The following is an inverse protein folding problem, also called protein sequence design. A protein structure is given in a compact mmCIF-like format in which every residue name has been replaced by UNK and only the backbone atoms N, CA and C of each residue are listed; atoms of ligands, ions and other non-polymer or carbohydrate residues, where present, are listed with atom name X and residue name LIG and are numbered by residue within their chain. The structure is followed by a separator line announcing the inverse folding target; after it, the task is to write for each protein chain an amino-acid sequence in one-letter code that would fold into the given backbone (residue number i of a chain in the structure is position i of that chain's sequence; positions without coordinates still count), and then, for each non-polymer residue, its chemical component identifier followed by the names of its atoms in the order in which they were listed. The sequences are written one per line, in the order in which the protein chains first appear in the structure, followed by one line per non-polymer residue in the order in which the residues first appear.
data_IF_277815633753
#
_entry.id   IF_277815633753
#
_cell.length_a   1.000
_cell.length_b   1.000
_cell.length_c   1.000
_cell.angle_alpha   90.00
_cell.angle_beta   90.00
_cell.angle_gamma   90.00
#
_symmetry.space_group_name_H-M   'P 1'
#
loop_
_entity.id
_entity.type
_entity.pdbx_description
1 polymer ?
#
# COMPACT_ATOMS: atom_id res chain seq x y z
N UNK A 1 -16.02 -8.38 8.63
CA UNK A 1 -16.49 -7.18 8.24
C UNK A 1 -15.51 -5.97 8.87
N UNK A 2 -15.11 -5.46 7.82
CA UNK A 2 -13.85 -4.13 8.30
C UNK A 2 -14.29 -2.90 8.90
N UNK A 3 -14.41 -2.87 10.24
CA UNK A 3 -14.86 -1.86 11.11
C UNK A 3 -14.42 -0.41 10.92
N UNK A 4 -14.74 0.64 11.10
CA UNK A 4 -15.08 2.15 10.60
C UNK A 4 -13.45 2.74 11.51
N UNK A 5 -13.18 1.97 13.04
CA UNK A 5 -12.46 1.86 13.39
C UNK A 5 -11.15 1.71 13.20
N UNK A 6 -11.15 0.18 12.64
CA UNK A 6 -9.93 -0.35 11.54
C UNK A 6 -9.74 0.34 10.60
N UNK A 7 -10.58 0.63 9.47
CA UNK A 7 -10.35 1.66 8.29
C UNK A 7 -9.43 3.24 9.03
N UNK A 8 -9.92 3.46 9.93
CA UNK A 8 -8.96 4.61 10.72
C UNK A 8 -7.57 4.60 10.85
N UNK A 9 -7.65 3.22 11.32
CA UNK A 9 -6.10 2.87 12.76
C UNK A 9 -5.22 2.31 11.20
N UNK A 10 -6.12 2.01 10.01
CA UNK A 10 -4.85 1.61 9.09
C UNK A 10 -4.57 2.85 7.86
N UNK A 11 -5.24 3.84 7.63
CA UNK A 11 -5.47 5.35 7.82
C UNK A 11 -4.41 5.78 8.08
N UNK A 12 -4.62 5.69 9.69
CA UNK A 12 -3.40 6.62 10.68
C UNK A 12 -1.70 5.80 10.75
N UNK A 13 -1.92 4.85 10.53
CA UNK A 13 -0.86 3.99 10.09
C UNK A 13 0.06 3.98 8.75
N UNK A 14 -0.76 4.03 7.64
CA UNK A 14 0.14 4.63 6.57
C UNK A 14 0.24 5.76 6.71
N UNK A 15 -0.25 6.91 6.58
CA UNK A 15 0.05 8.21 7.03
C UNK A 15 1.58 8.36 8.20
N UNK A 16 1.27 8.15 9.33
CA UNK A 16 2.67 7.47 10.02
C UNK A 16 4.01 6.69 9.18
N UNK A 17 3.40 5.83 8.87
CA UNK A 17 4.82 5.20 8.15
C UNK A 17 4.92 6.00 6.75
N UNK A 18 4.45 6.80 6.29
CA UNK A 18 4.88 7.41 4.86
C UNK A 18 5.93 8.45 5.46
N UNK A 19 5.19 9.27 6.61
CA UNK A 19 5.95 10.51 7.56
C UNK A 19 7.46 9.81 7.55
N UNK A 20 7.45 8.84 8.38
CA UNK A 20 8.13 8.21 8.66
C UNK A 20 9.68 7.60 7.83
N UNK A 21 8.61 7.15 6.36
CA UNK A 21 9.59 6.91 5.63
C UNK A 21 10.19 8.09 4.40
N UNK A 22 9.86 9.44 4.30
CA UNK A 22 10.14 10.78 4.17
C UNK A 22 11.06 10.62 4.92
N UNK A 23 10.83 11.14 6.24
CA UNK A 23 11.70 12.05 7.25
C UNK A 23 13.01 11.12 6.91
N UNK A 24 13.25 9.58 7.35
CA UNK A 24 14.24 9.45 7.06
C UNK A 24 14.92 9.30 5.67
N UNK A 25 14.43 9.33 5.05
CA UNK A 25 15.17 9.59 3.38
C UNK A 25 15.53 10.92 3.68
N UNK A 26 15.17 12.29 3.80
CA UNK A 26 15.49 13.13 4.19
C UNK A 26 16.72 13.66 5.20
N UNK A 27 16.42 12.86 6.30
CA UNK A 27 17.64 12.82 7.26
C UNK A 27 19.31 11.80 6.50
N UNK A 28 18.71 10.96 5.65
CA UNK A 28 20.08 10.21 5.07
C UNK A 28 20.50 10.83 3.90
N UNK A 29 20.03 11.47 3.24
CA UNK A 29 20.21 12.56 2.04
C UNK A 29 21.19 14.00 2.83
N UNK A 30 20.62 14.13 4.03
CA UNK A 30 21.39 15.38 4.61
C UNK A 30 22.86 14.88 5.17
N UNK A 31 22.98 13.56 5.45
CA UNK A 31 24.22 13.13 6.16
C UNK A 31 25.09 13.06 5.39
N UNK A 32 25.05 13.41 3.58
CA UNK A 32 26.46 13.10 2.25
C UNK A 32 26.70 11.21 2.84
N UNK A 33 26.15 10.64 3.18
CA UNK A 33 26.69 8.98 4.09
C UNK A 33 26.14 8.10 2.84
N UNK A 34 25.31 8.56 2.05
CA UNK A 34 24.56 7.37 1.08
C UNK A 34 24.56 8.34 -0.08
N UNK A 35 25.42 8.52 -1.00
CA UNK A 35 25.28 9.26 -2.38
C UNK A 35 24.32 8.42 -3.18
N UNK A 36 23.98 7.12 -3.03
CA UNK A 36 23.18 5.94 -4.13
C UNK A 36 21.98 5.76 -3.43
N UNK A 37 20.97 6.62 -2.53
CA UNK A 37 19.81 6.31 -2.07
C UNK A 37 19.01 5.95 -3.43
N UNK A 38 18.69 4.80 -3.64
CA UNK A 38 17.63 4.67 -5.19
C UNK A 38 16.77 5.53 -5.38
N UNK A 39 16.85 6.15 -6.65
CA UNK A 39 15.58 7.18 -6.92
C UNK A 39 14.27 6.79 -6.79
N UNK A 40 13.55 7.34 -6.56
CA UNK A 40 12.13 6.84 -6.48
C UNK A 40 11.20 6.77 -7.97
N UNK A 41 10.98 5.50 -8.52
CA UNK A 41 10.36 5.86 -9.55
C UNK A 41 9.22 6.48 -9.43
N UNK A 42 9.06 7.01 -9.99
CA UNK A 42 7.75 7.91 -10.16
C UNK A 42 6.20 6.52 -10.84
N UNK A 43 6.61 5.97 -11.69
CA UNK A 43 6.06 4.68 -12.49
C UNK A 43 6.33 3.58 -10.92
N UNK A 44 6.94 3.41 -10.15
CA UNK A 44 6.63 2.53 -9.42
C UNK A 44 5.49 3.03 -8.24
N UNK A 45 5.79 4.09 -8.25
CA UNK A 45 4.79 5.34 -6.95
C UNK A 45 3.41 4.86 -7.98
N UNK A 46 3.10 5.55 -8.93
CA UNK A 46 1.85 5.10 -9.62
C UNK A 46 1.26 3.68 -10.06
N UNK A 47 1.79 2.79 -9.91
CA UNK A 47 1.58 1.10 -10.04
C UNK A 47 1.66 1.08 -9.00
N UNK A 48 1.77 1.60 -7.73
CA UNK A 48 2.07 0.85 -6.47
C UNK A 48 0.27 1.33 -5.65
N UNK A 49 0.22 2.51 -6.20
CA UNK A 49 -0.99 3.40 -5.16
C UNK A 49 -2.18 2.84 -6.49
N UNK A 50 -2.49 2.63 -7.79
CA UNK A 50 -3.37 1.75 -8.57
C UNK A 50 -3.57 0.40 -8.02
N UNK A 51 -2.69 0.10 -7.77
CA UNK A 51 -2.81 -1.62 -7.15
C UNK A 51 -3.32 -1.54 -6.33
N UNK A 52 -2.83 -0.86 -5.41
CA UNK A 52 -3.81 -1.00 -3.72
C UNK A 52 -4.73 -0.08 -3.34
N UNK A 53 -5.17 1.02 -4.26
CA UNK A 53 -6.42 0.98 -4.71
C UNK A 53 -7.45 -0.54 -5.07
N UNK A 54 -6.93 -0.87 -6.08
CA UNK A 54 -7.80 -2.28 -6.28
C UNK A 54 -7.57 -3.02 -5.32
N UNK A 55 -6.58 -3.44 -5.10
CA UNK A 55 -6.93 -4.59 -3.55
C UNK A 55 -7.96 -4.07 -2.72
N UNK A 56 -7.79 -2.99 -2.29
CA UNK A 56 -9.11 -2.78 -1.13
C UNK A 56 -10.12 -2.40 -1.74
N UNK A 57 -10.57 -2.02 -2.87
CA UNK A 57 -12.18 -2.10 -3.46
C UNK A 57 -12.12 -3.59 -3.63
N UNK A 58 -11.23 -4.67 -4.04
CA UNK A 58 -11.35 -5.83 -4.15
C UNK A 58 -11.87 -6.46 -2.70
N UNK A 59 -10.89 -6.19 -1.53
CA UNK A 59 -11.37 -6.77 -0.35
C UNK A 59 -12.65 -6.15 0.46
N UNK A 60 -12.80 -5.27 0.00
CA UNK A 60 -13.62 -4.54 0.69
C UNK A 60 -15.09 -4.92 0.44
N UNK A 61 -15.24 -4.74 -0.66
CA UNK A 61 -16.56 -5.19 -1.54
C UNK A 61 -16.66 -7.05 -2.11
N UNK A 62 -15.88 -7.77 -0.93
CA UNK A 62 -15.66 -9.47 -1.40
C UNK A 62 -15.34 -10.08 -2.29
N UNK A 63 -14.71 -9.15 -3.30
CA UNK A 63 -14.77 -9.71 -5.16
C UNK A 63 -13.71 -10.92 -4.98
N UNK A 64 -14.66 -12.01 -6.09
CA UNK A 64 -13.83 -13.21 -5.56
C UNK A 64 -13.77 -14.25 -4.23
N UNK A 65 -14.31 -13.89 -3.47
CA UNK A 65 -14.85 -14.35 -2.03
C UNK A 65 -12.90 -14.09 -1.18
N UNK A 66 -12.45 -13.08 -1.54
CA UNK A 66 -10.87 -13.23 -0.65
C UNK A 66 -10.83 -12.62 0.27
N UNK A 67 -12.11 -12.24 0.89
CA UNK A 67 -12.31 -12.17 2.45
C UNK A 67 -12.81 -13.29 3.27
N UNK A 68 -14.03 -14.47 2.39
CA UNK A 68 -14.54 -15.37 2.98
C UNK A 68 -13.63 -16.58 3.12
N UNK A 69 -12.86 -16.55 2.30
CA UNK A 69 -12.02 -17.93 2.26
C UNK A 69 -10.69 -17.53 2.22
N UNK A 70 -9.99 -17.88 4.08
CA UNK A 70 -8.77 -17.55 4.62
C UNK A 70 -7.76 -18.28 3.28
N UNK A 71 -7.87 -19.43 2.71
CA UNK A 71 -6.97 -20.27 1.73
C UNK A 71 -6.74 -18.83 0.48
N UNK A 72 -7.85 -18.59 -0.18
CA UNK A 72 -7.42 -17.87 -1.43
C UNK A 72 -6.66 -16.48 -0.92
N UNK A 73 -6.80 -16.07 0.34
CA UNK A 73 -6.08 -14.85 0.71
C UNK A 73 -4.70 -15.09 0.88
N UNK A 74 -4.60 -16.67 1.07
CA UNK A 74 -3.23 -16.79 1.18
C UNK A 74 -2.29 -17.17 -0.20
N UNK A 75 -3.07 -17.65 -1.07
CA UNK A 75 -2.99 -18.33 -2.51
C UNK A 75 -2.42 -16.15 -3.27
N UNK A 76 -3.18 -15.91 -3.23
CA UNK A 76 -3.35 -14.17 -3.36
C UNK A 76 -1.98 -13.15 -3.02
N UNK A 77 -1.31 -13.64 -1.42
CA UNK A 77 -0.32 -13.47 -1.22
C UNK A 77 0.79 -13.93 -1.47
N UNK A 78 0.88 -15.23 -1.37
CA UNK A 78 1.78 -16.27 -2.08
C UNK A 78 2.18 -15.52 -3.61
N UNK A 79 1.32 -15.60 -4.43
CA UNK A 79 1.11 -15.28 -5.55
C UNK A 79 2.11 -13.77 -5.88
N UNK A 80 0.86 -12.59 -5.44
CA UNK A 80 1.76 -11.67 -5.49
C UNK A 80 2.93 -11.45 -5.30
N UNK A 81 3.90 -12.14 -3.93
CA UNK A 81 5.38 -12.09 -3.61
C UNK A 81 5.81 -12.86 -4.37
N UNK A 82 5.24 -13.59 -5.33
CA UNK A 82 6.06 -14.29 -6.43
C UNK A 82 6.54 -13.45 -7.58
N UNK A 83 5.01 -13.01 -7.97
CA UNK A 83 5.35 -11.83 -8.49
C UNK A 83 6.09 -10.35 -8.56
N UNK A 84 5.42 -10.07 -7.52
CA UNK A 84 6.79 -9.27 -7.19
C UNK A 84 8.23 -9.28 -7.34
N UNK A 85 8.22 -10.37 -6.91
CA UNK A 85 10.10 -10.78 -6.95
C UNK A 85 10.90 -11.24 -8.44
N UNK A 86 9.74 -11.55 -9.14
CA UNK A 86 9.66 -11.81 -10.59
C UNK A 86 9.62 -10.52 -11.51
N UNK A 87 8.64 -9.49 -11.49
CA UNK A 87 8.77 -8.80 -12.44
C UNK A 87 9.07 -6.69 -11.52
N UNK A 88 9.75 -6.98 -10.55
CA UNK A 88 10.05 -5.52 -9.87
C UNK A 88 11.69 -5.66 -10.43
N UNK A 89 11.49 -4.35 -11.71
CA UNK A 89 12.92 -4.10 -12.12
C UNK A 89 14.09 -3.53 -12.20
N UNK A 90 13.44 -2.43 -10.08
CA UNK A 90 14.79 -2.24 -10.32
C UNK A 90 14.62 -1.80 -8.47
N UNK A 91 15.29 -2.10 -7.60
CA UNK A 91 15.30 -1.50 -5.57
C UNK A 91 14.03 -0.06 -6.39
N UNK A 92 14.90 1.07 -6.90
CA UNK A 92 13.33 2.09 -6.86
C UNK A 92 12.45 2.00 -7.40
N UNK A 93 12.18 1.14 -8.84
CA UNK A 93 10.79 0.42 -8.57
C UNK A 93 10.15 0.15 -7.40
N UNK A 94 10.60 -0.97 -6.76
CA UNK A 94 10.49 -1.19 -5.30
C UNK A 94 9.81 -0.18 -4.51
N UNK A 95 10.80 0.60 -3.94
CA UNK A 95 10.53 1.26 -3.13
C UNK A 95 9.82 1.98 -3.61
N UNK A 96 9.53 2.84 -4.71
CA UNK A 96 8.35 3.42 -5.83
C UNK A 96 7.18 2.91 -5.22
N UNK A 97 6.78 1.70 -5.78
CA UNK A 97 5.83 0.72 -5.20
C UNK A 97 5.24 0.66 -4.10
N UNK A 98 6.19 0.48 -2.84
CA UNK A 98 6.07 0.34 -1.51
C UNK A 98 4.91 1.91 -1.39
N UNK A 99 5.88 2.91 -0.96
CA UNK A 99 5.04 4.65 -1.35
C UNK A 99 4.10 4.62 -2.39
N UNK A 100 4.21 4.24 -3.38
CA UNK A 100 2.45 4.32 -3.76
C UNK A 100 1.55 3.79 -3.02
N UNK A 101 1.93 2.30 -2.66
CA UNK A 101 1.11 1.78 -1.54
C UNK A 101 0.69 2.23 -0.42
N UNK A 102 1.72 2.91 0.29
CA UNK A 102 1.19 4.25 1.42
C UNK A 102 0.07 5.29 0.61
N UNK A 103 0.37 5.74 -0.16
CA UNK A 103 -0.68 6.61 -1.03
C UNK A 103 -1.45 6.03 -1.26
N UNK A 104 -1.99 4.97 -1.49
CA UNK A 104 -3.35 4.82 -2.19
C UNK A 104 -4.08 4.02 -0.90
N UNK A 105 -3.01 3.07 0.23
CA UNK A 105 -4.01 3.19 1.26
C UNK A 105 -4.48 4.16 1.82
N UNK A 106 -3.71 5.49 1.65
CA UNK A 106 -4.45 7.00 2.36
C UNK A 106 -5.30 7.32 2.12
N UNK A 107 -5.18 7.41 0.42
CA UNK A 107 -6.57 7.96 -0.75
C UNK A 107 -8.07 7.07 -0.02
N UNK A 108 -7.87 5.49 0.04
CA UNK A 108 -8.70 4.09 -0.09
C UNK A 108 -9.70 4.98 0.94
N UNK A 109 -8.49 5.14 2.22
CA UNK A 109 -9.15 4.94 2.94
C UNK A 109 -9.58 5.94 4.02
N UNK A 110 -8.98 7.37 3.51
CA UNK A 110 -9.91 8.65 3.55
C UNK A 110 -11.36 8.67 2.83
N UNK A 111 -11.41 8.37 2.17
CA UNK A 111 -12.25 7.92 1.17
C UNK A 111 -13.58 7.09 2.07
N UNK A 112 -12.76 5.77 2.10
CA UNK A 112 -13.85 4.89 2.48
C UNK A 112 -13.13 4.32 4.13
N UNK A 113 -13.94 5.06 4.86
CA UNK A 113 -13.22 4.80 6.76
C UNK A 113 -13.71 6.17 7.33
N UNK A 114 -13.32 7.15 6.95
CA UNK A 114 -13.39 8.65 7.05
C UNK A 114 -14.27 9.32 6.65
N UNK A 115 -14.30 9.53 5.21
CA UNK A 115 -15.18 10.51 4.93
C UNK A 115 -16.46 9.46 4.87
N UNK A 116 -16.54 8.55 3.84
CA UNK A 116 -17.58 7.53 3.77
C UNK A 116 -17.76 5.79 4.90
N UNK A 117 -18.55 5.51 4.74
CA UNK A 117 -18.79 4.00 5.41
C UNK A 117 -18.12 3.24 4.79
N UNK A 118 -17.55 2.10 4.82
CA UNK A 118 -16.54 0.95 4.70
C UNK A 118 -17.42 0.23 3.44
N UNK A 119 -17.04 -0.06 2.49
CA UNK A 119 -18.15 -1.28 1.58
C UNK A 119 -18.50 -2.24 2.25
N UNK A 120 -19.51 -2.72 2.06
CA UNK A 120 -19.82 -4.15 2.75
C UNK A 120 -19.61 -4.16 4.75
N UNK A 121 -20.35 -3.16 5.32
CA UNK A 121 -20.15 -2.94 6.47
C UNK A 121 -21.74 -2.68 6.96
N UNK A 122 -22.86 -2.61 6.01
CA UNK A 122 -24.38 -3.11 6.50
C UNK A 122 -24.60 -4.19 6.58
#
# INVERSE_FOLDING_TARGET
MVSRRRAVAEFLISVAALVTQTYSRNVLNRREEYDDLPSLSAKGILVGTLYQLAYHSAFDRDWGQMRSNKYRGVAYSLCWALIQRRLFPSDGFQQGFGTGGLVGTILYRLWYGVLHPVPGSE
#
